data_IF_272455463292
#
_entry.id   IF_272455463292
#
_cell.length_a   1.000
_cell.length_b   1.000
_cell.length_c   1.000
_cell.angle_alpha   90.00
_cell.angle_beta   90.00
_cell.angle_gamma   90.00
#
_symmetry.space_group_name_H-M   'P 1'
#
loop_
_entity.id
_entity.type
_entity.pdbx_description
1 polymer ?
#
# COMPACT_ATOMS: atom_id res chain seq x y z
N UNK A 1 -72.01 0.65 27.45
CA UNK A 1 -71.34 -0.22 26.45
C UNK A 1 -70.30 0.76 25.95
N UNK A 2 -68.74 0.81 25.67
CA UNK A 2 -68.24 0.88 25.90
C UNK A 2 -67.53 2.08 23.96
N UNK A 3 -68.23 2.92 23.92
CA UNK A 3 -67.63 3.30 22.23
C UNK A 3 -66.21 2.75 21.68
N UNK A 4 -65.47 3.69 22.77
CA UNK A 4 -63.76 3.60 22.78
C UNK A 4 -63.03 1.62 22.71
N UNK A 5 -64.13 1.04 22.52
CA UNK A 5 -63.31 -0.69 22.16
C UNK A 5 -63.92 -0.76 20.76
N UNK A 6 -65.23 -0.19 20.06
CA UNK A 6 -65.58 0.06 18.64
C UNK A 6 -64.31 0.50 18.07
N UNK A 7 -63.87 1.74 18.50
CA UNK A 7 -63.07 2.36 17.87
C UNK A 7 -61.81 1.96 17.41
N UNK A 8 -61.40 1.03 18.92
CA UNK A 8 -60.12 0.57 18.82
C UNK A 8 -59.92 -0.71 18.06
N UNK A 9 -60.89 -1.34 17.51
CA UNK A 9 -61.16 -2.63 16.74
C UNK A 9 -60.98 -2.11 15.34
N UNK A 10 -61.50 -0.81 15.35
CA UNK A 10 -61.92 -0.25 13.40
C UNK A 10 -60.52 -0.11 13.10
N UNK A 11 -59.66 0.58 13.56
CA UNK A 11 -58.68 1.46 13.76
C UNK A 11 -57.29 0.39 13.17
N UNK A 12 -57.38 -1.05 14.30
CA UNK A 12 -56.66 -2.11 14.13
C UNK A 12 -56.74 -2.34 12.45
N UNK A 13 -58.13 -2.70 12.15
CA UNK A 13 -58.60 -3.27 10.51
C UNK A 13 -58.15 -2.48 9.64
N UNK A 14 -57.90 -0.73 9.40
CA UNK A 14 -57.69 0.72 9.19
C UNK A 14 -56.48 0.18 8.89
N UNK A 15 -55.48 -0.10 9.81
CA UNK A 15 -54.37 0.12 9.87
C UNK A 15 -53.48 -0.97 8.46
N UNK A 16 -52.48 0.33 7.70
CA UNK A 16 -51.76 -0.19 6.73
C UNK A 16 -50.93 -1.34 7.49
N UNK A 17 -50.87 -2.96 7.21
CA UNK A 17 -49.58 -3.98 7.51
C UNK A 17 -48.37 -2.74 7.90
N UNK A 18 -47.65 -3.30 8.75
CA UNK A 18 -46.36 -2.82 9.37
C UNK A 18 -45.68 -3.00 7.83
N UNK A 19 -44.91 -1.61 7.41
CA UNK A 19 -43.88 -1.78 6.44
C UNK A 19 -43.14 -3.16 6.88
N UNK A 20 -42.29 -4.29 5.88
CA UNK A 20 -42.02 -5.46 6.04
C UNK A 20 -40.58 -4.83 6.24
N UNK A 21 -39.86 -4.87 7.23
CA UNK A 21 -38.59 -4.84 7.47
C UNK A 21 -37.47 -4.82 6.56
N UNK A 22 -36.80 -4.59 5.62
CA UNK A 22 -35.63 -5.34 4.95
C UNK A 22 -35.17 -6.51 5.85
N UNK A 23 -34.82 -7.52 6.10
CA UNK A 23 -34.08 -8.62 6.56
C UNK A 23 -32.88 -8.24 7.20
N UNK A 24 -32.28 -7.56 7.97
CA UNK A 24 -30.76 -7.09 7.70
C UNK A 24 -29.91 -8.06 7.29
N UNK A 25 -29.00 -7.90 7.06
CA UNK A 25 -27.96 -9.15 6.43
C UNK A 25 -27.33 -9.35 7.40
N UNK A 26 -27.46 -11.24 7.72
CA UNK A 26 -26.27 -11.49 8.36
C UNK A 26 -24.90 -11.34 8.66
N UNK A 27 -24.50 -10.77 9.50
CA UNK A 27 -23.01 -10.44 9.14
C UNK A 27 -22.47 -11.91 9.07
N UNK A 28 -21.48 -11.19 8.16
CA UNK A 28 -20.93 -12.69 7.13
C UNK A 28 -19.88 -13.36 8.64
N UNK A 29 -20.47 -14.21 9.06
CA UNK A 29 -19.11 -14.73 10.47
C UNK A 29 -17.67 -15.38 10.07
N UNK A 30 -17.65 -14.85 11.16
CA UNK A 30 -15.80 -15.86 11.70
C UNK A 30 -14.81 -15.57 9.82
N UNK A 31 -14.67 -15.18 9.11
CA UNK A 31 -13.41 -15.39 8.13
C UNK A 31 -13.27 -14.51 7.24
N UNK A 32 -13.98 -12.88 7.18
CA UNK A 32 -13.68 -12.00 6.37
C UNK A 32 -12.08 -11.61 6.57
N UNK A 33 -12.03 -11.53 7.66
CA UNK A 33 -10.23 -11.31 8.28
C UNK A 33 -9.19 -11.97 7.54
N UNK A 34 -9.58 -13.25 7.17
CA UNK A 34 -8.93 -14.24 6.35
C UNK A 34 -8.46 -13.74 5.20
N UNK A 35 -9.79 -13.68 4.81
CA UNK A 35 -9.78 -13.10 3.03
C UNK A 35 -8.96 -12.03 2.83
N UNK A 36 -9.21 -11.22 3.85
CA UNK A 36 -8.38 -9.45 3.70
C UNK A 36 -6.88 -10.22 4.10
N UNK A 37 -6.33 -10.55 5.25
CA UNK A 37 -4.92 -10.98 5.43
C UNK A 37 -4.32 -11.43 3.91
N UNK A 38 -5.22 -12.51 3.12
CA UNK A 38 -4.87 -13.39 1.99
C UNK A 38 -4.48 -12.02 1.15
N UNK A 39 -5.50 -11.55 0.78
CA UNK A 39 -5.61 -10.59 -0.21
C UNK A 39 -4.37 -9.82 0.03
N UNK A 40 -4.46 -8.63 0.94
CA UNK A 40 -2.98 -8.19 1.52
C UNK A 40 -1.72 -8.72 1.16
N UNK A 41 -1.66 -9.73 1.62
CA UNK A 41 -0.27 -10.26 1.58
C UNK A 41 -0.36 -10.81 -0.16
N UNK A 42 -0.88 -10.80 -0.78
CA UNK A 42 -0.67 -11.00 -2.28
C UNK A 42 -0.80 -9.46 -2.98
N UNK A 43 -1.21 -8.90 -2.31
CA UNK A 43 -0.75 -7.09 -3.02
C UNK A 43 0.25 -6.99 -2.57
N UNK A 44 0.77 -7.36 -1.39
CA UNK A 44 2.18 -6.78 -0.82
C UNK A 44 3.39 -7.55 -1.66
N UNK A 45 3.16 -8.60 -1.86
CA UNK A 45 4.34 -9.54 -2.56
C UNK A 45 4.48 -9.55 -3.98
N UNK A 46 3.41 -8.55 -4.46
CA UNK A 46 3.72 -8.16 -5.58
C UNK A 46 3.86 -6.12 -5.69
N UNK A 47 3.91 -5.61 -5.02
CA UNK A 47 4.20 -4.16 -4.72
C UNK A 47 5.36 -4.20 -4.19
N UNK A 48 5.79 -4.98 -3.57
CA UNK A 48 6.95 -4.44 -2.61
C UNK A 48 8.32 -4.38 -3.45
N UNK A 49 8.54 -5.31 -4.31
CA UNK A 49 9.33 -5.66 -5.07
C UNK A 49 9.47 -4.35 -6.38
N UNK A 50 8.39 -4.05 -6.71
CA UNK A 50 8.34 -3.09 -7.23
C UNK A 50 8.83 -1.74 -6.47
N UNK A 51 8.39 -1.38 -5.63
CA UNK A 51 9.04 -0.25 -4.63
C UNK A 51 10.31 0.00 -4.38
N UNK A 52 10.64 -1.90 -4.07
CA UNK A 52 12.11 -1.46 -3.68
C UNK A 52 12.66 -1.38 -5.19
N UNK A 53 12.63 -1.91 -6.39
CA UNK A 53 13.22 -1.82 -7.44
C UNK A 53 13.95 -0.13 -7.44
N UNK A 54 12.57 0.67 -7.70
CA UNK A 54 12.78 2.30 -7.42
C UNK A 54 13.50 2.88 -6.51
N UNK A 55 13.04 2.13 -5.25
CA UNK A 55 13.87 2.93 -4.52
C UNK A 55 15.09 2.43 -3.90
N UNK A 56 15.59 1.29 -4.30
CA UNK A 56 17.33 1.00 -4.98
C UNK A 56 18.04 1.84 -5.93
N UNK A 57 17.30 2.15 -6.88
CA UNK A 57 17.90 2.74 -8.16
C UNK A 57 18.65 4.30 -7.67
N UNK A 58 17.60 5.26 -6.84
CA UNK A 58 17.85 6.44 -6.19
C UNK A 58 19.49 6.55 -5.78
N UNK A 59 19.87 5.63 -4.58
CA UNK A 59 21.39 6.12 -4.43
C UNK A 59 22.04 5.99 -5.57
N UNK A 60 22.41 5.14 -6.74
CA UNK A 60 22.86 5.32 -7.33
C UNK A 60 22.86 6.40 -8.77
N UNK A 61 22.23 7.01 -8.86
CA UNK A 61 21.75 8.27 -9.17
C UNK A 61 22.21 9.32 -8.65
N UNK A 62 22.31 9.79 -7.48
CA UNK A 62 22.75 10.47 -6.80
C UNK A 62 24.49 10.65 -6.07
N UNK A 63 24.82 9.23 -6.21
CA UNK A 63 26.62 8.74 -6.32
C UNK A 63 26.61 9.32 -7.96
N UNK A 64 26.10 9.07 -8.83
CA UNK A 64 26.41 8.83 -10.42
C UNK A 64 26.59 10.58 -10.41
N UNK A 65 25.60 11.20 -10.13
CA UNK A 65 25.50 12.64 -10.68
C UNK A 65 27.15 13.58 -10.02
N UNK A 66 26.98 13.26 -8.76
CA UNK A 66 28.54 13.24 -7.77
C UNK A 66 30.06 13.40 -8.41
N UNK A 67 30.06 11.93 -9.14
CA UNK A 67 31.06 11.17 -9.72
C UNK A 67 31.08 12.18 -11.30
N UNK A 68 30.01 12.40 -12.10
CA UNK A 68 30.24 13.23 -13.11
C UNK A 68 30.53 14.34 -12.90
N UNK A 69 30.20 15.09 -11.64
CA UNK A 69 30.50 16.78 -11.02
C UNK A 69 32.20 16.56 -11.25
N UNK A 70 32.54 15.26 -10.49
CA UNK A 70 34.10 15.49 -10.42
C UNK A 70 34.89 15.00 -11.92
N UNK A 71 34.20 15.20 -12.65
CA UNK A 71 34.62 14.57 -14.20
C UNK A 71 35.22 13.23 -14.32
N UNK A 72 34.34 12.14 -13.58
CA UNK A 72 35.13 11.08 -13.48
C UNK A 72 33.69 10.04 -13.79
N UNK A 73 33.57 8.73 -14.05
CA UNK A 73 33.19 7.79 -14.58
C UNK A 73 32.68 6.56 -13.54
N UNK A 74 31.60 6.05 -13.46
CA UNK A 74 30.97 5.39 -12.21
C UNK A 74 31.51 3.44 -12.67
N UNK A 75 31.98 3.04 -11.62
CA UNK A 75 32.72 1.81 -12.51
C UNK A 75 31.48 0.59 -11.00
N UNK A 76 31.45 -0.24 -11.58
CA UNK A 76 31.22 -1.44 -10.23
C UNK A 76 32.71 -1.83 -10.15
N UNK A 77 32.87 -2.66 -8.65
CA UNK A 77 34.13 -2.39 -8.31
C UNK A 77 34.35 -3.88 -8.64
N UNK A 78 33.39 -5.31 -8.33
CA UNK A 78 33.45 -6.27 -9.10
C UNK A 78 32.73 -6.53 -10.42
N UNK A 79 33.37 -7.82 -10.93
CA UNK A 79 33.50 -8.07 -12.21
C UNK A 79 32.05 -8.79 -12.29
N UNK A 80 31.65 -9.66 -11.37
CA UNK A 80 30.17 -9.93 -11.40
C UNK A 80 28.72 -8.88 -11.18
N UNK A 81 29.52 -7.65 -11.10
CA UNK A 81 28.35 -6.87 -11.11
C UNK A 81 28.03 -6.55 -9.77
N UNK A 82 28.61 -7.46 -8.72
CA UNK A 82 28.32 -7.19 -7.40
C UNK A 82 29.51 -6.12 -6.40
N UNK A 83 28.95 -5.60 -5.81
CA UNK A 83 29.49 -4.88 -4.05
C UNK A 83 29.42 -3.52 -5.13
N UNK A 84 30.31 -2.23 -4.01
CA UNK A 84 30.14 -0.91 -3.86
C UNK A 84 30.51 -0.25 -5.09
N UNK A 85 29.50 0.89 -5.57
CA UNK A 85 30.08 1.69 -6.77
C UNK A 85 31.42 2.63 -6.46
N UNK A 86 32.70 2.27 -7.34
CA UNK A 86 33.40 3.50 -7.28
C UNK A 86 33.57 4.98 -8.47
N UNK A 87 34.30 5.70 -7.88
CA UNK A 87 33.96 7.24 -8.55
C UNK A 87 35.63 6.71 -9.90
N UNK A 88 35.92 6.31 -10.66
CA UNK A 88 37.02 6.43 -11.76
C UNK A 88 37.33 7.60 -12.46
N UNK A 89 38.49 7.75 -12.60
CA UNK A 89 39.23 9.13 -13.74
C UNK A 89 40.60 9.18 -14.03
N UNK A 90 40.84 9.02 -15.15
CA UNK A 90 42.01 8.27 -15.82
C UNK A 90 43.03 7.23 -15.23
N UNK A 91 42.27 6.33 -14.32
CA UNK A 91 42.44 5.12 -14.14
C UNK A 91 42.81 5.27 -12.27
N UNK A 92 42.08 6.38 -11.73
CA UNK A 92 42.74 7.05 -10.60
C UNK A 92 40.92 7.14 -10.03
N UNK A 93 41.02 6.34 -8.80
CA UNK A 93 40.12 5.68 -7.93
C UNK A 93 39.36 7.52 -7.22
N UNK A 94 38.64 7.92 -7.47
CA UNK A 94 38.51 9.14 -6.91
C UNK A 94 37.02 9.00 -5.79
N UNK A 95 36.93 9.73 -4.37
CA UNK A 95 36.08 9.30 -3.61
C UNK A 95 35.16 10.78 -3.21
N UNK A 96 34.10 10.21 -4.15
CA UNK A 96 32.99 11.35 -3.82
C UNK A 96 32.49 12.24 -2.39
N UNK A 97 32.48 13.18 -2.32
CA UNK A 97 31.84 13.73 -0.98
C UNK A 97 30.54 12.73 -0.24
N UNK A 98 30.68 12.95 1.00
CA UNK A 98 29.43 11.91 1.35
C UNK A 98 28.72 12.64 2.03
N UNK A 99 27.20 12.23 1.52
CA UNK A 99 25.54 13.14 1.16
C UNK A 99 25.90 13.64 2.87
N UNK A 100 25.05 14.78 2.91
CA UNK A 100 24.67 15.54 4.40
C UNK A 100 23.92 14.20 4.40
N UNK A 101 23.77 13.98 5.98
CA UNK A 101 23.20 13.14 7.07
C UNK A 101 21.46 13.99 6.89
N UNK A 102 20.53 13.27 6.65
CA UNK A 102 18.57 13.53 6.91
C UNK A 102 18.84 14.20 8.20
#
# INVERSE_FOLDING_TARGET
>A
MSAIGAIGLTLAFLAPPPPERPERPAPSGGHAWAAALVIGSVCLIMVVPMVAIWGFHRPEGGFRARCAALGGQVRVAALDGSGPLRCEQDGRTLRPPRPPAP
#
